data_IF_773762279976
#
_entry.id   IF_773762279976
#
_cell.length_a   1.000
_cell.length_b   1.000
_cell.length_c   1.000
_cell.angle_alpha   90.00
_cell.angle_beta   90.00
_cell.angle_gamma   90.00
#
_symmetry.space_group_name_H-M   'P 1'
#
loop_
_entity.id
_entity.type
_entity.pdbx_description
1 polymer ?
#
# COMPACT_ATOMS: atom_id res chain seq x y z
N UNK A 1 -23.50 -54.43 17.97
CA UNK A 1 -22.76 -53.83 18.67
C UNK A 1 -21.55 -53.39 18.00
N UNK A 2 -21.44 -51.87 17.93
CA UNK A 2 -21.22 -51.57 16.72
C UNK A 2 -21.38 -49.95 16.15
N UNK A 3 -22.01 -48.95 16.76
CA UNK A 3 -23.05 -47.73 16.43
C UNK A 3 -22.25 -46.65 17.20
N UNK A 4 -21.39 -46.53 17.96
CA UNK A 4 -21.54 -45.44 18.99
C UNK A 4 -20.32 -44.61 19.17
N UNK A 5 -19.24 -45.07 18.01
CA UNK A 5 -18.12 -44.16 18.18
C UNK A 5 -17.38 -43.16 17.44
N UNK A 6 -18.25 -43.17 16.30
CA UNK A 6 -18.20 -41.70 15.15
C UNK A 6 -18.83 -40.55 16.11
N UNK A 7 -19.09 -40.11 16.47
CA UNK A 7 -19.77 -38.76 16.90
C UNK A 7 -19.22 -38.01 17.71
N UNK A 8 -17.90 -37.90 18.85
CA UNK A 8 -17.36 -37.50 19.38
C UNK A 8 -16.39 -37.08 19.04
N UNK A 9 -15.51 -36.96 17.67
CA UNK A 9 -14.00 -36.40 17.66
C UNK A 9 -14.37 -35.07 16.44
N UNK A 10 -15.86 -34.60 15.95
CA UNK A 10 -15.71 -33.35 15.45
C UNK A 10 -16.00 -32.08 16.02
N UNK A 11 -16.06 -32.44 17.16
CA UNK A 11 -16.76 -31.08 18.07
C UNK A 11 -15.98 -30.16 19.18
N UNK A 12 -14.40 -30.68 18.73
CA UNK A 12 -13.26 -30.15 19.71
C UNK A 12 -12.25 -29.32 18.86
N UNK A 13 -12.56 -29.77 17.20
CA UNK A 13 -11.40 -28.93 16.10
C UNK A 13 -12.14 -27.49 15.25
N UNK A 14 -13.40 -27.10 15.58
CA UNK A 14 -13.80 -26.12 15.13
C UNK A 14 -13.75 -25.15 16.04
N UNK A 15 -13.51 -25.12 17.15
CA UNK A 15 -13.46 -23.70 18.41
C UNK A 15 -12.38 -23.60 18.82
N UNK A 16 -11.20 -23.50 18.01
CA UNK A 16 -10.05 -23.54 18.25
C UNK A 16 -9.09 -23.03 16.93
N UNK A 17 -9.54 -22.77 15.88
CA UNK A 17 -9.16 -22.09 14.79
C UNK A 17 -8.99 -20.78 14.86
N UNK A 18 -9.98 -20.13 15.40
CA UNK A 18 -10.10 -18.75 15.32
C UNK A 18 -8.90 -17.66 16.17
N UNK A 19 -8.63 -18.25 17.51
CA UNK A 19 -8.03 -18.46 18.02
C UNK A 19 -6.60 -17.91 17.77
N UNK A 20 -6.37 -19.04 17.31
CA UNK A 20 -4.40 -19.53 16.47
C UNK A 20 -4.36 -18.57 15.63
N UNK A 21 -5.53 -18.22 14.84
CA UNK A 21 -5.23 -16.97 13.73
C UNK A 21 -4.79 -15.84 14.15
N UNK A 22 -5.61 -15.44 15.52
CA UNK A 22 -5.40 -13.99 15.56
C UNK A 22 -4.03 -13.68 16.75
N UNK A 23 -3.70 -14.89 16.72
CA UNK A 23 -2.42 -14.73 17.68
C UNK A 23 -0.93 -14.67 17.03
N UNK A 24 -1.48 -15.37 15.33
CA UNK A 24 -0.58 -15.18 14.54
C UNK A 24 -0.09 -13.66 13.53
N UNK A 25 -1.29 -13.21 14.00
CA UNK A 25 -1.59 -11.70 12.77
C UNK A 25 -1.52 -10.58 13.72
N UNK A 26 -1.09 -11.18 15.71
CA UNK A 26 -1.03 -9.87 16.25
C UNK A 26 0.45 -10.31 16.37
N UNK A 27 0.99 -11.17 16.32
CA UNK A 27 2.99 -11.56 15.94
C UNK A 27 3.30 -10.52 15.73
N UNK A 28 2.88 -11.67 13.91
CA UNK A 28 3.56 -10.60 12.61
C UNK A 28 3.38 -9.03 12.97
N UNK A 29 1.92 -8.58 12.71
CA UNK A 29 2.20 -7.14 13.26
C UNK A 29 2.53 -6.16 14.10
N UNK A 30 3.30 -6.92 15.13
CA UNK A 30 4.20 -6.42 16.00
C UNK A 30 5.67 -6.44 15.57
N UNK A 31 5.97 -7.26 14.95
CA UNK A 31 7.16 -8.10 14.22
C UNK A 31 7.20 -6.62 13.14
N UNK A 32 6.12 -6.40 12.24
CA UNK A 32 6.40 -5.42 11.26
C UNK A 32 6.66 -3.50 11.53
N UNK A 33 5.70 -3.64 12.39
CA UNK A 33 5.70 -2.16 13.22
C UNK A 33 7.32 -2.01 13.89
N UNK A 34 7.94 -3.25 14.34
CA UNK A 34 8.77 -2.93 15.20
C UNK A 34 10.27 -2.41 14.13
N UNK A 35 9.77 -2.82 12.96
CA UNK A 35 11.25 -2.37 12.10
C UNK A 35 11.70 -1.21 12.52
N UNK A 36 13.19 -0.87 13.27
CA UNK A 36 13.42 0.59 13.42
C UNK A 36 14.60 1.24 12.27
N UNK A 37 13.44 2.33 12.55
CA UNK A 37 14.10 3.71 11.50
C UNK A 37 15.45 4.54 12.28
N UNK A 38 16.40 4.06 11.26
CA UNK A 38 17.65 4.62 11.43
C UNK A 38 17.52 6.15 11.53
N UNK A 39 17.83 6.76 12.61
CA UNK A 39 17.44 8.10 12.88
C UNK A 39 18.66 8.99 12.48
N UNK A 40 18.82 9.30 11.46
CA UNK A 40 20.19 10.22 11.65
C UNK A 40 19.92 11.48 12.32
N UNK A 41 21.18 11.65 13.02
CA UNK A 41 20.92 12.69 14.29
C UNK A 41 21.46 14.15 13.60
N UNK A 42 20.54 14.90 13.71
CA UNK A 42 20.81 16.32 13.11
C UNK A 42 20.94 17.05 13.99
N UNK A 43 22.60 17.57 14.19
CA UNK A 43 23.12 18.25 15.27
C UNK A 43 22.85 19.78 14.98
N UNK A 44 21.54 20.27 15.45
CA UNK A 44 21.08 21.73 15.64
C UNK A 44 21.97 22.30 17.27
N UNK A 45 23.05 23.05 16.47
CA UNK A 45 23.66 24.03 17.60
C UNK A 45 24.26 25.31 16.85
N UNK A 46 23.82 26.45 16.40
CA UNK A 46 24.39 27.78 16.99
C UNK A 46 25.14 28.18 16.30
N UNK A 47 24.38 28.66 14.88
CA UNK A 47 24.58 29.75 14.00
C UNK A 47 24.15 30.70 13.63
N UNK A 48 23.10 31.20 14.25
CA UNK A 48 22.16 32.41 13.86
C UNK A 48 22.78 33.79 12.96
N UNK A 49 24.37 34.41 13.59
CA UNK A 49 24.43 34.92 12.56
C UNK A 49 25.58 34.94 11.60
N UNK A 50 26.09 34.55 11.82
CA UNK A 50 27.21 34.22 10.71
C UNK A 50 26.86 33.46 9.03
N UNK A 51 25.53 33.00 9.78
CA UNK A 51 24.82 31.98 8.15
C UNK A 51 24.44 33.32 7.14
N UNK A 52 24.02 34.46 7.61
CA UNK A 52 23.36 35.56 6.67
C UNK A 52 24.21 35.76 5.50
N UNK A 53 25.74 36.42 6.07
CA UNK A 53 26.84 36.65 5.48
C UNK A 53 27.60 35.67 4.14
N UNK A 54 27.50 34.35 4.88
CA UNK A 54 27.87 33.32 3.93
C UNK A 54 26.52 32.87 3.04
N UNK A 55 25.68 32.66 3.09
CA UNK A 55 24.00 33.11 2.06
C UNK A 55 24.34 33.14 0.79
N UNK A 56 25.42 34.54 0.86
CA UNK A 56 25.30 35.75 -0.33
C UNK A 56 26.27 34.70 -1.32
N UNK A 57 27.45 34.37 -0.50
CA UNK A 57 28.76 33.89 -1.64
C UNK A 57 27.98 32.39 -1.86
N UNK A 58 27.63 31.46 -0.93
CA UNK A 58 26.72 30.02 -1.90
C UNK A 58 26.04 30.09 -2.72
N UNK A 59 25.38 31.21 -2.83
CA UNK A 59 23.88 31.56 -3.70
C UNK A 59 24.87 31.55 -5.62
N UNK A 60 26.27 31.58 -4.99
CA UNK A 60 27.47 31.15 -6.74
C UNK A 60 27.27 30.02 -6.73
N UNK A 61 27.81 29.45 -5.99
CA UNK A 61 28.22 27.59 -5.42
C UNK A 61 26.53 27.34 -6.27
N UNK A 62 25.74 27.41 -6.63
CA UNK A 62 24.59 26.60 -6.70
C UNK A 62 24.92 25.25 -6.90
N UNK A 63 24.89 24.21 -6.06
CA UNK A 63 25.18 22.79 -5.83
C UNK A 63 23.50 22.22 -7.36
N UNK A 64 24.30 22.36 -8.53
CA UNK A 64 23.28 21.81 -9.07
C UNK A 64 23.08 20.21 -9.29
N UNK A 65 21.93 19.86 -8.06
CA UNK A 65 21.50 18.65 -8.39
C UNK A 65 21.54 17.93 -9.55
N UNK A 66 22.07 17.31 -9.78
CA UNK A 66 22.35 16.78 -11.22
C UNK A 66 20.94 15.61 -11.01
N UNK A 67 19.51 15.34 -10.83
CA UNK A 67 18.61 14.09 -11.18
C UNK A 67 19.18 13.91 -12.45
N UNK A 68 19.56 12.50 -12.18
CA UNK A 68 19.74 11.22 -13.11
C UNK A 68 18.04 10.91 -13.69
N UNK A 69 17.21 11.00 -14.65
CA UNK A 69 16.11 10.08 -14.88
C UNK A 69 16.72 8.64 -15.54
N UNK A 70 16.54 7.83 -14.56
CA UNK A 70 16.98 6.48 -14.58
C UNK A 70 15.80 5.39 -15.21
N UNK A 71 14.36 6.27 -15.28
CA UNK A 71 13.51 5.08 -16.10
C UNK A 71 12.16 6.09 -15.99
N UNK A 72 11.61 5.65 -16.68
CA UNK A 72 9.94 6.50 -17.03
C UNK A 72 9.39 5.23 -17.44
N UNK A 73 7.99 5.29 -17.13
CA UNK A 73 6.56 4.17 -16.85
C UNK A 73 5.68 4.82 -17.70
N UNK A 74 5.26 4.66 -18.88
CA UNK A 74 4.20 5.41 -19.28
C UNK A 74 3.09 4.42 -19.67
N UNK A 75 1.89 4.93 -19.01
CA UNK A 75 0.33 4.23 -18.67
C UNK A 75 -0.09 3.95 -20.18
N UNK A 76 -0.30 3.01 -21.25
CA UNK A 76 -0.56 2.68 -22.17
C UNK A 76 -2.70 2.32 -22.14
N UNK A 77 -3.26 3.29 -22.80
CA UNK A 77 -4.66 2.78 -22.50
C UNK A 77 -5.12 1.85 -22.85
N UNK A 78 -4.28 0.87 -23.44
CA UNK A 78 -5.44 -0.33 -24.12
C UNK A 78 -4.95 -1.51 -22.77
N UNK A 79 -3.68 -1.43 -22.05
CA UNK A 79 -3.79 -2.35 -20.55
C UNK A 79 -4.60 -1.64 -19.93
N UNK A 80 -5.25 -0.40 -19.72
CA UNK A 80 -6.07 -0.01 -18.72
C UNK A 80 -7.24 -0.24 -19.06
N UNK A 81 -7.59 -0.65 -20.36
CA UNK A 81 -8.98 -1.22 -20.95
C UNK A 81 -9.04 -2.61 -20.71
N UNK A 82 -8.19 -3.24 -20.66
CA UNK A 82 -8.14 -4.80 -20.56
C UNK A 82 -8.31 -5.28 -18.65
N UNK A 83 -7.69 -4.29 -18.79
CA UNK A 83 -7.61 -4.39 -16.50
C UNK A 83 -9.28 -4.11 -16.14
N UNK A 84 -9.74 -2.92 -17.13
CA UNK A 84 -11.06 -2.41 -16.31
C UNK A 84 -12.45 -3.48 -16.73
N UNK A 85 -11.53 -4.46 -18.31
CA UNK A 85 -12.39 -5.78 -18.07
C UNK A 85 -12.54 -6.68 -17.83
N UNK A 86 -11.74 -7.18 -17.11
CA UNK A 86 -11.64 -7.87 -15.69
C UNK A 86 -12.11 -7.78 -14.95
N UNK A 87 -12.34 -6.81 -14.24
CA UNK A 87 -13.29 -5.68 -13.51
C UNK A 87 -14.86 -6.18 -13.94
N UNK A 88 -14.83 -6.01 -14.79
CA UNK A 88 -16.59 -5.62 -15.20
C UNK A 88 -16.57 -7.20 -15.45
N UNK A 89 -15.86 -8.06 -16.33
CA UNK A 89 -16.45 -9.27 -15.86
C UNK A 89 -16.39 -10.35 -14.95
N UNK A 90 -16.14 -10.31 -13.96
CA UNK A 90 -16.19 -10.62 -12.49
C UNK A 90 -17.33 -10.16 -11.94
N UNK A 91 -17.75 -8.66 -12.30
CA UNK A 91 -19.10 -8.19 -11.72
C UNK A 91 -20.16 -8.95 -12.75
N UNK A 92 -20.09 -9.45 -13.78
CA UNK A 92 -21.03 -10.23 -14.62
C UNK A 92 -21.01 -11.17 -13.98
N UNK A 93 -20.00 -11.89 -13.71
CA UNK A 93 -20.64 -13.16 -12.68
C UNK A 93 -21.02 -13.28 -11.51
N UNK A 94 -20.83 -12.10 -10.52
CA UNK A 94 -21.51 -12.01 -9.40
C UNK A 94 -23.07 -11.62 -10.22
N UNK A 95 -23.32 -11.20 -10.63
CA UNK A 95 -24.46 -10.63 -11.02
C UNK A 95 -25.26 -11.91 -11.59
N UNK A 96 -24.71 -12.60 -12.11
CA UNK A 96 -25.30 -13.91 -12.72
C UNK A 96 -25.80 -14.93 -11.60
N UNK A 97 -24.82 -14.86 -10.13
CA UNK A 97 -24.89 -15.70 -8.82
C UNK A 97 -25.84 -14.83 -7.86
N UNK A 98 -26.70 -13.64 -8.47
CA UNK A 98 -27.51 -12.62 -7.53
C UNK A 98 -27.07 -12.89 -6.53
N UNK A 99 -25.51 -12.12 -6.17
CA UNK A 99 -24.48 -11.64 -5.01
C UNK A 99 -23.66 -10.98 -5.38
N UNK A 100 -24.39 -9.39 -6.03
CA UNK A 100 -23.26 -8.39 -6.40
C UNK A 100 -22.64 -7.42 -5.38
N UNK A 101 -23.27 -7.69 -3.98
CA UNK A 101 -23.78 -6.83 -2.95
C UNK A 101 -21.78 -6.84 -2.63
N UNK A 102 -21.63 -7.65 -2.16
CA UNK A 102 -20.18 -7.72 -1.76
C UNK A 102 -19.25 -7.33 -2.61
N UNK A 103 -19.43 -7.57 -3.89
CA UNK A 103 -18.15 -7.03 -5.20
C UNK A 103 -18.27 -5.38 -4.41
N UNK A 104 -19.37 -5.01 -5.25
CA UNK A 104 -20.13 -3.64 -4.71
C UNK A 104 -19.31 -2.92 -3.25
N UNK A 105 -19.69 -3.85 -2.35
CA UNK A 105 -18.86 -2.94 -1.18
C UNK A 105 -17.67 -3.07 -0.97
N UNK A 106 -16.88 -4.00 -1.49
CA UNK A 106 -15.42 -4.41 -1.68
C UNK A 106 -14.86 -3.39 -2.59
N UNK A 107 -15.46 -2.53 -3.54
CA UNK A 107 -14.91 -1.71 -4.49
C UNK A 107 -14.89 -0.54 -3.67
N UNK A 108 -15.89 -0.12 -3.13
CA UNK A 108 -16.42 1.80 -2.23
C UNK A 108 -15.19 1.53 -1.09
N UNK A 109 -15.06 0.03 -0.07
CA UNK A 109 -14.75 0.32 0.66
C UNK A 109 -13.31 -0.34 1.33
N UNK A 110 -12.88 -0.75 0.20
CA UNK A 110 -11.08 -1.25 0.23
C UNK A 110 -10.59 -0.22 -0.27
N UNK A 111 -10.85 0.80 -1.23
CA UNK A 111 -9.98 1.91 -1.67
C UNK A 111 -9.67 3.34 -0.66
N UNK A 112 -11.32 3.06 0.31
CA UNK A 112 -11.58 4.33 1.28
C UNK A 112 -10.50 3.12 2.47
N UNK A 113 -10.60 2.18 2.65
CA UNK A 113 -9.63 1.75 3.75
C UNK A 113 -8.15 2.03 3.56
N UNK A 114 -7.84 1.86 2.52
CA UNK A 114 -5.91 2.25 2.12
C UNK A 114 -5.75 3.42 2.33
N UNK A 115 -7.24 4.38 1.86
CA UNK A 115 -7.11 5.66 2.23
C UNK A 115 -6.79 6.05 3.68
N UNK A 116 -7.29 5.12 4.42
CA UNK A 116 -7.33 5.66 5.90
C UNK A 116 -6.10 5.00 6.35
N UNK A 117 -6.19 3.24 6.34
CA UNK A 117 -4.27 3.29 6.30
C UNK A 117 -3.08 3.84 6.34
N UNK A 118 -3.10 4.82 4.61
CA UNK A 118 -2.16 5.49 4.31
C UNK A 118 -1.82 6.64 5.59
N UNK A 119 -2.98 7.44 5.81
CA UNK A 119 -3.51 8.42 6.26
C UNK A 119 -2.63 8.54 8.25
N UNK A 120 -3.52 7.27 8.45
CA UNK A 120 -3.10 6.84 9.60
C UNK A 120 -1.74 6.61 9.98
N UNK A 121 -0.87 5.64 9.12
CA UNK A 121 0.58 5.45 8.80
C UNK A 121 1.33 6.83 8.84
N UNK A 122 1.06 7.77 7.75
CA UNK A 122 1.80 9.23 7.62
C UNK A 122 1.69 10.11 9.40
N UNK A 123 0.14 10.44 9.78
CA UNK A 123 -0.23 10.91 10.94
C UNK A 123 0.70 10.38 12.01
N UNK A 124 0.71 9.08 12.48
CA UNK A 124 1.31 8.32 13.56
C UNK A 124 3.04 8.03 13.28
N UNK A 125 3.32 7.61 11.81
CA UNK A 125 4.48 7.82 12.40
C UNK A 125 5.65 8.61 11.76
N UNK A 126 4.73 9.45 10.81
CA UNK A 126 6.16 10.55 10.55
C UNK A 126 5.81 12.12 11.11
N UNK A 127 5.14 12.45 11.99
CA UNK A 127 4.53 13.58 12.33
C UNK A 127 4.38 14.84 11.23
N UNK A 128 4.76 14.26 9.96
CA UNK A 128 4.85 15.42 9.08
C UNK A 128 3.44 16.01 8.32
N UNK A 129 3.12 16.99 8.18
CA UNK A 129 1.80 17.70 7.76
C UNK A 129 1.64 17.05 6.50
N UNK A 130 0.30 16.35 6.59
CA UNK A 130 -0.17 15.61 4.77
C UNK A 130 -0.04 16.97 3.54
N UNK A 131 0.07 18.04 3.79
CA UNK A 131 0.09 18.97 2.76
C UNK A 131 0.46 18.70 1.41
N UNK A 132 1.39 17.35 1.47
CA UNK A 132 1.83 17.02 -0.23
C UNK A 132 1.14 15.77 -0.55
N UNK A 133 0.58 15.31 0.19
CA UNK A 133 -0.63 14.22 -0.46
C UNK A 133 -1.75 14.87 -1.12
N UNK A 134 -1.97 14.16 -2.49
CA UNK A 134 -3.71 14.76 -2.97
C UNK A 134 -4.24 12.99 -3.69
N UNK A 135 -5.47 13.17 -2.94
CA UNK A 135 -6.11 12.67 -3.71
C UNK A 135 -6.07 12.20 -5.03
N UNK A 136 -5.88 10.99 -5.64
CA UNK A 136 -5.94 10.91 -6.95
C UNK A 136 -7.12 9.58 -7.38
N UNK A 137 -8.17 9.69 -8.23
CA UNK A 137 -8.85 8.78 -8.44
C UNK A 137 -8.29 8.05 -10.01
N UNK A 138 -7.08 8.26 -10.18
CA UNK A 138 -6.57 7.70 -11.80
C UNK A 138 -5.94 6.06 -11.35
N UNK A 139 -6.35 5.41 -12.19
CA UNK A 139 -4.84 4.03 -12.50
C UNK A 139 -3.97 4.48 -12.58
N UNK A 140 -2.56 3.82 -12.35
CA UNK A 140 -2.62 3.00 -11.05
C UNK A 140 -3.17 3.27 -9.88
N UNK A 141 -3.03 4.59 -9.28
CA UNK A 141 -3.17 5.22 -8.02
C UNK A 141 -4.59 5.47 -7.68
N UNK A 142 -5.49 4.76 -7.24
CA UNK A 142 -6.27 4.98 -6.49
C UNK A 142 -6.17 5.27 -4.69
N UNK A 143 -6.29 6.50 -4.60
CA UNK A 143 -6.54 6.72 -3.44
C UNK A 143 -5.64 7.89 -2.77
N UNK A 144 -4.55 8.31 -1.68
CA UNK A 144 -4.07 9.43 -1.42
C UNK A 144 -2.21 8.79 -2.00
N UNK A 145 -2.03 9.78 -2.95
CA UNK A 145 -0.47 9.77 -3.48
C UNK A 145 -0.01 10.78 -3.07
N UNK A 146 1.70 10.54 -2.94
CA UNK A 146 2.61 12.01 -2.83
C UNK A 146 2.69 12.61 -4.09
N UNK A 147 3.22 14.21 -3.93
CA UNK A 147 3.00 14.68 -4.69
C UNK A 147 4.83 15.48 -5.14
N UNK A 148 5.06 15.37 -3.82
CA UNK A 148 6.69 15.21 -4.27
C UNK A 148 7.82 13.98 -4.48
N UNK A 149 8.81 13.73 -4.29
CA UNK A 149 9.35 13.40 -4.59
C UNK A 149 9.78 12.41 -3.52
N UNK A 150 9.55 11.22 -3.37
CA UNK A 150 9.84 10.09 -2.21
C UNK A 150 10.70 9.31 -2.71
N UNK A 151 11.42 8.71 -1.74
CA UNK A 151 12.25 7.55 -1.86
C UNK A 151 11.38 6.23 -2.16
N UNK A 152 12.03 5.54 -2.82
CA UNK A 152 10.95 4.29 -3.42
C UNK A 152 11.53 3.35 -2.49
N UNK A 153 12.35 3.22 -1.82
CA UNK A 153 12.35 2.02 -0.44
C UNK A 153 11.25 2.33 0.66
N UNK A 154 10.85 3.69 1.17
CA UNK A 154 9.94 4.18 1.64
C UNK A 154 8.59 4.18 1.48
N UNK A 155 8.18 4.24 -0.26
CA UNK A 155 7.02 4.25 -0.21
C UNK A 155 6.77 2.70 -0.95
N UNK A 156 7.47 1.83 -0.96
CA UNK A 156 7.51 0.26 -1.60
C UNK A 156 7.21 -0.07 -0.11
N UNK A 157 8.01 -0.03 1.18
CA UNK A 157 7.47 -0.45 2.52
C UNK A 157 5.83 0.07 2.91
N UNK A 158 5.48 1.40 2.80
CA UNK A 158 4.24 1.78 3.02
C UNK A 158 3.18 0.85 2.55
N UNK A 159 3.19 0.85 0.84
CA UNK A 159 2.34 -0.19 0.34
C UNK A 159 2.29 -1.21 0.71
N UNK A 160 3.57 -2.13 0.92
CA UNK A 160 3.43 -3.18 1.51
C UNK A 160 2.45 -3.43 2.40
N UNK A 161 2.88 -2.64 3.51
CA UNK A 161 2.10 -2.85 4.79
C UNK A 161 0.47 -2.21 4.47
N UNK A 162 0.35 -1.36 4.23
CA UNK A 162 -1.11 -1.51 3.78
C UNK A 162 -1.61 -2.83 3.10
N UNK A 163 -1.31 -3.40 2.16
CA UNK A 163 -1.43 -4.69 1.85
C UNK A 163 -1.49 -5.05 2.37
N UNK A 164 -0.16 -5.66 3.32
CA UNK A 164 -0.58 -6.86 4.21
C UNK A 164 -1.88 -6.71 5.36
N UNK A 165 -1.75 -5.76 5.63
CA UNK A 165 -2.78 -5.47 6.73
C UNK A 165 -4.27 -5.64 6.38
N UNK A 166 -4.29 -4.99 4.87
CA UNK A 166 -6.13 -5.20 4.85
C UNK A 166 -5.93 -6.35 4.14
N UNK A 167 -5.02 -7.45 4.29
CA UNK A 167 -5.19 -8.99 3.75
C UNK A 167 -5.91 -9.40 5.08
N UNK A 168 -4.71 -9.28 5.94
CA UNK A 168 -4.92 -9.77 7.49
C UNK A 168 -6.37 -8.89 8.03
N UNK A 169 -6.90 -8.00 7.80
CA UNK A 169 -8.34 -7.51 7.89
C UNK A 169 -9.07 -8.28 7.50
N UNK A 170 -9.27 -8.62 5.97
CA UNK A 170 -10.18 -9.32 5.06
C UNK A 170 -9.88 -10.73 5.82
N UNK A 171 -8.91 -11.74 6.72
CA UNK A 171 -8.96 -13.14 6.82
C UNK A 171 -9.31 -12.61 8.34
N UNK A 172 -9.33 -11.59 8.91
CA UNK A 172 -10.46 -11.44 10.48
C UNK A 172 -11.41 -12.09 10.34
N UNK A 173 -11.98 -11.71 9.20
CA UNK A 173 -13.84 -11.60 8.94
C UNK A 173 -14.09 -12.87 8.02
N UNK A 174 -12.70 -13.80 8.07
CA UNK A 174 -13.55 -14.67 7.16
C UNK A 174 -15.06 -16.06 8.11
N UNK A 175 -14.55 -15.81 9.17
CA UNK A 175 -15.36 -16.80 9.96
C UNK A 175 -16.82 -16.07 9.47
N UNK A 176 -17.38 -15.25 9.11
CA UNK A 176 -18.37 -14.39 9.19
C UNK A 176 -18.90 -14.98 8.18
N UNK A 177 -18.70 -14.97 6.90
CA UNK A 177 -19.09 -14.84 5.49
C UNK A 177 -17.78 -15.02 4.43
N UNK A 178 -17.73 -17.00 4.55
CA UNK A 178 -16.48 -17.61 3.50
C UNK A 178 -16.89 -16.91 2.28
N UNK A 179 -18.23 -17.27 1.77
CA UNK A 179 -18.17 -16.88 0.65
C UNK A 179 -17.79 -15.35 -0.44
N UNK A 180 -18.20 -14.25 0.41
CA UNK A 180 -18.06 -13.40 0.06
C UNK A 180 -16.39 -12.69 0.41
N UNK A 181 -15.85 -12.98 1.24
CA UNK A 181 -14.48 -13.30 1.69
C UNK A 181 -13.58 -13.49 0.26
N UNK A 182 -14.05 -14.41 -0.27
CA UNK A 182 -13.43 -14.65 -2.21
C UNK A 182 -13.37 -13.55 -2.53
N UNK A 183 -14.39 -13.04 -3.19
CA UNK A 183 -15.08 -12.01 -3.98
C UNK A 183 -14.12 -10.44 -3.44
N UNK A 184 -14.33 -10.47 -2.34
CA UNK A 184 -13.28 -9.04 -1.57
C UNK A 184 -11.90 -9.12 -1.87
N UNK A 185 -11.23 -10.58 -1.45
CA UNK A 185 -9.98 -11.03 -2.10
C UNK A 185 -9.43 -10.19 -3.15
N UNK A 186 -10.61 -10.83 -4.12
CA UNK A 186 -10.24 -10.81 -5.59
C UNK A 186 -10.52 -9.39 -5.91
N UNK A 187 -11.06 -8.55 -5.34
CA UNK A 187 -11.08 -6.96 -5.41
C UNK A 187 -10.02 -6.20 -5.08
N UNK A 188 -9.67 -6.62 -3.47
CA UNK A 188 -8.35 -6.64 -3.42
C UNK A 188 -7.19 -6.56 -4.19
N UNK A 189 -6.80 -7.78 -4.44
CA UNK A 189 -5.53 -8.06 -5.14
C UNK A 189 -5.84 -7.13 -6.76
N UNK A 190 -7.07 -7.22 -7.17
CA UNK A 190 -7.21 -6.27 -8.62
C UNK A 190 -6.86 -5.07 -7.94
N UNK A 191 -7.05 -3.93 -7.36
CA UNK A 191 -7.04 -2.71 -7.01
C UNK A 191 -5.74 -2.54 -6.70
N UNK A 192 -4.75 -3.52 -6.02
CA UNK A 192 -3.82 -3.43 -5.55
C UNK A 192 -2.31 -3.87 -6.52
N UNK A 193 -2.84 -4.63 -7.68
CA UNK A 193 -2.09 -5.29 -8.67
C UNK A 193 -1.29 -4.66 -9.44
N UNK A 194 -1.79 -3.10 -9.70
CA UNK A 194 -1.34 -1.90 -10.83
C UNK A 194 0.12 -1.36 -10.09
N UNK A 195 -0.64 -1.28 -8.68
CA UNK A 195 0.71 -1.06 -7.47
C UNK A 195 1.52 -1.66 -7.66
N UNK A 196 1.69 -2.84 -7.39
CA UNK A 196 2.94 -3.92 -6.97
C UNK A 196 3.74 -4.09 -8.82
N UNK A 197 2.97 -4.12 -9.69
CA UNK A 197 3.68 -4.15 -10.98
C UNK A 197 4.11 -3.08 -11.48
N UNK A 198 4.21 -1.64 -10.31
CA UNK A 198 4.81 -0.89 -10.58
C UNK A 198 6.25 -0.77 -9.78
N UNK A 199 5.77 -0.91 -8.42
CA UNK A 199 6.88 -1.14 -7.47
C UNK A 199 7.74 -2.47 -7.78
N UNK A 200 7.50 -3.29 -8.41
CA UNK A 200 8.17 -4.60 -8.76
C UNK A 200 9.47 -4.31 -10.07
N UNK A 201 8.98 -3.53 -10.86
CA UNK A 201 9.43 -2.87 -12.10
C UNK A 201 10.59 -1.61 -11.81
N UNK A 202 9.93 -1.08 -10.77
CA UNK A 202 11.61 -0.40 -10.15
C UNK A 202 11.68 -0.92 -9.26
N UNK A 203 12.07 -2.03 -8.57
CA UNK A 203 12.79 -2.62 -7.48
C UNK A 203 14.15 -2.37 -7.86
N UNK A 204 14.44 -2.32 -8.85
CA UNK A 204 16.11 -2.64 -9.29
C UNK A 204 16.75 -1.34 -9.16
N UNK A 205 16.03 -0.39 -8.92
CA UNK A 205 16.82 1.47 -8.25
C UNK A 205 16.17 1.48 -7.23
N UNK A 206 15.23 0.74 -6.30
CA UNK A 206 15.35 0.93 -4.90
C UNK A 206 15.96 1.51 -4.17
N UNK A 207 17.76 1.62 -4.37
CA UNK A 207 18.82 2.25 -2.84
C UNK A 207 18.93 3.50 -3.29
N UNK A 208 19.02 3.99 -4.30
CA UNK A 208 19.06 5.27 -4.71
C UNK A 208 17.93 5.76 -5.40
N UNK A 209 16.76 5.54 -5.79
CA UNK A 209 15.75 6.25 -6.82
C UNK A 209 14.75 6.73 -5.63
N UNK A 210 14.61 8.32 -5.80
CA UNK A 210 13.49 9.02 -5.94
C UNK A 210 12.28 9.08 -6.57
N UNK A 211 10.87 8.50 -6.30
CA UNK A 211 9.63 8.65 -7.59
C UNK A 211 9.36 9.86 -7.42
N UNK A 212 8.76 10.32 -8.75
CA UNK A 212 7.95 11.45 -8.94
C UNK A 212 6.49 10.58 -9.61
N UNK A 213 5.67 10.94 -8.88
CA UNK A 213 4.00 10.55 -9.42
C UNK A 213 3.68 11.41 -10.29
N UNK A 214 3.11 11.65 -11.63
CA UNK A 214 2.94 12.37 -12.53
C UNK A 214 1.52 11.67 -13.01
N UNK A 215 0.50 12.19 -13.59
CA UNK A 215 -0.79 11.89 -14.03
C UNK A 215 -0.65 10.63 -15.16
N UNK A 216 0.34 11.08 -16.29
CA UNK A 216 0.47 10.40 -17.02
C UNK A 216 1.42 9.42 -17.13
N UNK A 217 2.67 9.53 -16.61
CA UNK A 217 3.95 8.59 -16.07
C UNK A 217 4.35 8.45 -15.34
N UNK A 218 4.72 7.54 -14.61
CA UNK A 218 6.13 7.20 -13.39
C UNK A 218 7.19 7.72 -13.30
N UNK A 219 8.03 8.77 -13.10
CA UNK A 219 9.53 8.82 -13.54
C UNK A 219 10.32 8.60 -12.14
N UNK A 220 11.08 7.62 -12.15
CA UNK A 220 12.10 7.26 -11.04
C UNK A 220 13.64 7.96 -11.53
N UNK A 221 14.09 8.72 -10.64
CA UNK A 221 15.45 9.85 -10.61
C UNK A 221 16.57 8.98 -9.75
N UNK A 222 17.76 9.32 -10.12
CA UNK A 222 18.69 8.94 -9.20
C UNK A 222 19.34 10.33 -8.62
N UNK A 223 20.05 10.79 -7.53
CA UNK A 223 20.81 11.51 -6.67
C UNK A 223 22.14 11.30 -6.84
#
# INVERSE_FOLDING_TARGET
MNIAYTRFQSLTFDSLQPIYINAICIHIFTTIVAMPYSKTKSNSMKWTREAIVNKQELSKESTVYHYRLLKRIHYSTILNLIYWGILVSMLARELIHLRPYAMLLGIAFLPLLHALLIYLHITLKEKRPLTHWQFRFRLPWLGLAPTNHIGLKRFRGLQMQVFWVTIMIIGCFYPWAPLDMISLFFVHLWIFLPRLIILFRLRKHSSRGFIKLNDKDTSCYSQ
#
